data_IF_907489431504
#
_entry.id   IF_907489431504
#
_cell.length_a   1.000
_cell.length_b   1.000
_cell.length_c   1.000
_cell.angle_alpha   90.00
_cell.angle_beta   90.00
_cell.angle_gamma   90.00
#
_symmetry.space_group_name_H-M   'P 1'
#
loop_
_entity.id
_entity.type
_entity.pdbx_description
1 polymer ?
#
# COMPACT_ATOMS: atom_id res chain seq x y z
N UNK A 1 -23.33 -14.58 -10.72
CA UNK A 1 -23.16 -12.67 -11.34
C UNK A 1 -22.37 -12.21 -10.50
N UNK A 2 -22.72 -12.49 -9.19
CA UNK A 2 -22.48 -12.02 -7.73
C UNK A 2 -20.15 -12.01 -8.26
N UNK A 3 -20.06 -13.02 -7.95
CA UNK A 3 -18.39 -12.82 -8.20
C UNK A 3 -17.43 -11.92 -9.43
N UNK A 4 -18.46 -11.96 -10.44
CA UNK A 4 -17.76 -10.92 -11.69
C UNK A 4 -17.46 -9.79 -10.88
N UNK A 5 -18.75 -9.50 -10.51
CA UNK A 5 -19.03 -7.69 -9.76
C UNK A 5 -17.86 -7.25 -8.85
N UNK A 6 -17.80 -8.59 -7.68
CA UNK A 6 -16.73 -8.68 -6.82
C UNK A 6 -15.15 -8.28 -7.32
N UNK A 7 -15.01 -9.10 -8.43
CA UNK A 7 -13.79 -9.13 -8.88
C UNK A 7 -13.37 -7.74 -9.70
N UNK A 8 -14.12 -6.92 -10.10
CA UNK A 8 -14.15 -6.16 -10.98
C UNK A 8 -14.11 -4.52 -9.90
N UNK A 9 -14.81 -4.93 -8.40
CA UNK A 9 -14.49 -3.58 -7.84
C UNK A 9 -12.84 -4.01 -7.36
N UNK A 10 -12.56 -5.22 -6.55
CA UNK A 10 -11.33 -4.69 -6.32
C UNK A 10 -9.88 -4.69 -7.15
N UNK A 11 -10.82 -4.71 -9.10
CA UNK A 11 -9.85 -4.14 -9.51
C UNK A 11 -9.23 -2.69 -9.98
N UNK A 12 -11.21 -2.32 -9.70
CA UNK A 12 -11.32 -0.81 -9.75
C UNK A 12 -10.69 0.16 -8.41
N UNK A 13 -10.15 -0.69 -7.43
CA UNK A 13 -9.97 -0.09 -6.30
C UNK A 13 -8.37 -0.10 -6.29
N UNK A 14 -8.08 -1.01 -7.13
CA UNK A 14 -6.27 -1.57 -7.27
C UNK A 14 -6.11 -0.58 -8.07
N UNK A 15 -7.13 -0.09 -8.99
CA UNK A 15 -6.71 1.01 -10.05
C UNK A 15 -6.34 2.72 -9.93
N UNK A 16 -7.76 2.41 -8.61
CA UNK A 16 -7.54 4.06 -7.77
C UNK A 16 -6.57 4.07 -6.99
N UNK A 17 -6.32 2.52 -6.32
CA UNK A 17 -5.21 2.86 -5.44
C UNK A 17 -3.74 3.06 -6.11
N UNK A 18 -3.57 3.12 -7.70
CA UNK A 18 -2.22 3.26 -8.33
C UNK A 18 -2.25 4.64 -8.43
N UNK A 19 -4.27 4.97 -9.14
CA UNK A 19 -3.33 6.64 -9.19
C UNK A 19 -3.35 7.45 -8.24
N UNK A 20 -3.96 7.16 -6.72
CA UNK A 20 -3.34 7.86 -5.61
C UNK A 20 -1.68 7.66 -5.15
N UNK A 21 -1.41 7.02 -5.76
CA UNK A 21 0.14 6.61 -5.35
C UNK A 21 0.88 7.39 -6.38
N UNK A 22 0.54 7.43 -7.74
CA UNK A 22 1.21 8.31 -8.60
C UNK A 22 0.80 10.07 -8.03
N UNK A 23 -0.56 10.82 -7.95
CA UNK A 23 -0.47 11.92 -7.38
C UNK A 23 0.64 11.79 -6.28
N UNK A 24 0.36 11.09 -5.07
CA UNK A 24 1.64 11.42 -3.91
C UNK A 24 2.84 11.31 -4.26
N UNK A 25 3.43 10.08 -5.28
CA UNK A 25 4.90 10.62 -6.20
C UNK A 25 5.14 11.74 -6.67
N UNK A 26 3.99 12.37 -7.44
CA UNK A 26 3.88 13.60 -8.08
C UNK A 26 4.09 14.70 -6.85
N UNK A 27 3.03 15.01 -6.14
CA UNK A 27 3.00 15.81 -4.84
C UNK A 27 4.26 16.08 -4.33
N UNK A 28 4.91 14.38 -3.97
CA UNK A 28 6.28 14.57 -3.37
C UNK A 28 7.58 15.37 -3.82
N UNK A 29 7.46 15.39 -6.02
CA UNK A 29 8.02 15.88 -6.31
C UNK A 29 8.15 17.22 -6.73
N UNK A 30 7.06 17.63 -6.70
CA UNK A 30 6.32 19.26 -6.42
C UNK A 30 6.98 20.24 -5.39
N UNK A 31 6.55 19.11 -3.97
CA UNK A 31 7.06 20.02 -2.96
C UNK A 31 8.21 19.25 -2.20
N UNK A 32 9.15 19.22 -2.72
CA UNK A 32 10.54 18.64 -2.54
C UNK A 32 10.97 19.52 -1.10
N UNK A 33 10.91 20.85 -1.03
CA UNK A 33 10.83 21.80 0.46
C UNK A 33 10.41 21.71 1.57
N UNK A 34 9.42 20.80 1.60
CA UNK A 34 8.49 21.25 2.72
C UNK A 34 9.12 19.75 3.17
N UNK A 35 9.67 19.45 3.95
CA UNK A 35 9.99 18.17 4.76
C UNK A 35 8.61 17.89 5.37
N UNK A 36 7.78 17.94 6.21
CA UNK A 36 6.61 17.33 6.52
C UNK A 36 5.66 17.39 5.78
N UNK A 37 5.19 17.73 4.37
CA UNK A 37 4.08 17.19 3.54
C UNK A 37 4.59 16.01 2.67
N UNK A 38 6.76 16.17 2.07
CA UNK A 38 6.98 14.95 1.83
C UNK A 38 6.78 14.23 2.73
N UNK A 39 7.27 14.10 3.88
CA UNK A 39 7.34 13.06 4.85
C UNK A 39 5.75 12.34 4.75
N UNK A 40 4.66 12.93 5.14
CA UNK A 40 3.52 12.31 5.38
C UNK A 40 3.26 11.81 4.02
N UNK A 41 3.65 12.47 2.88
CA UNK A 41 3.00 12.01 1.93
C UNK A 41 4.06 10.30 1.48
N UNK A 42 5.26 10.29 1.74
CA UNK A 42 5.97 8.77 2.05
C UNK A 42 5.29 8.05 2.64
N UNK A 43 4.75 8.32 3.94
CA UNK A 43 3.86 7.65 4.71
C UNK A 43 2.75 7.04 4.40
N UNK A 44 1.75 7.69 3.64
CA UNK A 44 0.64 7.33 3.38
C UNK A 44 1.17 6.61 2.04
N UNK A 45 1.87 7.02 1.06
CA UNK A 45 2.27 6.15 0.09
C UNK A 45 2.53 4.64 0.40
N UNK A 46 3.26 4.25 1.65
CA UNK A 46 3.64 3.39 2.59
C UNK A 46 2.52 2.54 3.30
N UNK A 47 1.56 3.07 3.50
CA UNK A 47 0.26 2.61 3.95
C UNK A 47 -0.62 1.83 2.75
N UNK A 48 -0.66 3.09 1.54
CA UNK A 48 -1.01 2.40 0.32
C UNK A 48 -0.63 1.30 -0.07
N UNK A 49 0.76 1.44 0.06
CA UNK A 49 1.11 0.00 -0.76
C UNK A 49 1.15 -1.50 0.29
N UNK A 50 1.36 -1.26 1.38
CA UNK A 50 0.89 -2.32 1.85
C UNK A 50 -0.30 -2.68 2.00
N UNK A 51 -1.25 -2.07 2.23
CA UNK A 51 -3.19 -2.62 2.12
C UNK A 51 -2.95 -2.84 0.54
N UNK A 52 -2.82 -2.60 -0.80
CA UNK A 52 -2.73 -3.30 -2.18
C UNK A 52 -2.17 -4.83 -1.98
N UNK A 53 -1.08 -4.81 -1.42
CA UNK A 53 0.08 -5.89 -1.62
C UNK A 53 -0.75 -6.86 -0.64
N UNK A 54 -0.85 -6.39 0.32
CA UNK A 54 -1.81 -7.20 1.91
C UNK A 54 -2.94 -7.97 0.89
N UNK A 55 -3.86 -7.42 0.25
CA UNK A 55 -4.45 -7.51 -0.44
C UNK A 55 -4.18 -8.84 -1.26
N UNK A 56 -3.27 -8.60 -2.40
CA UNK A 56 -2.69 -9.73 -3.38
C UNK A 56 -2.31 -10.59 -2.52
N UNK A 57 -1.56 -10.95 -0.88
CA UNK A 57 -1.62 -11.72 -0.08
C UNK A 57 -2.19 -12.40 0.18
N UNK A 58 -3.55 -11.91 0.52
CA UNK A 58 -4.66 -12.76 0.95
C UNK A 58 -5.79 -13.35 -0.39
N UNK A 59 -5.41 -13.24 -1.72
CA UNK A 59 -6.20 -13.45 -2.77
C UNK A 59 -5.07 -14.80 -2.90
N UNK A 60 -3.75 -14.69 -3.19
CA UNK A 60 -2.97 -15.65 -3.63
C UNK A 60 -2.68 -16.70 -2.18
N UNK A 61 -3.02 -16.44 -1.30
CA UNK A 61 -3.38 -17.51 -0.20
C UNK A 61 -4.69 -18.25 -0.35
N UNK A 62 -5.42 -17.52 -0.87
CA UNK A 62 -6.85 -18.18 -1.04
C UNK A 62 -6.76 -19.16 -2.26
N UNK A 63 -6.04 -18.90 -3.33
CA UNK A 63 -5.51 -19.71 -4.32
C UNK A 63 -4.60 -21.01 -3.91
N UNK A 64 -4.53 -21.10 -2.78
CA UNK A 64 -3.28 -22.10 -1.93
C UNK A 64 -1.63 -21.85 -2.60
N UNK A 65 -1.60 -20.56 -3.23
CA UNK A 65 -0.34 -20.52 -3.51
C UNK A 65 0.40 -19.63 -2.93
N UNK A 66 1.15 -20.58 -1.78
CA UNK A 66 1.24 -20.01 -0.63
C UNK A 66 2.74 -18.66 -0.38
N UNK A 67 3.97 -19.71 -1.34
CA UNK A 67 4.97 -18.78 -1.86
C UNK A 67 4.89 -17.28 -2.10
N UNK A 68 4.01 -17.27 -3.50
CA UNK A 68 3.66 -16.09 -3.82
C UNK A 68 2.98 -14.61 -2.58
N UNK A 69 1.65 -15.27 -2.02
CA UNK A 69 1.38 -15.11 -0.93
C UNK A 69 1.60 -14.68 0.27
N UNK A 70 3.10 -15.37 0.60
CA UNK A 70 4.09 -14.80 1.91
C UNK A 70 4.73 -13.89 1.52
N UNK A 71 5.42 -13.86 -0.20
CA UNK A 71 6.12 -12.65 -0.34
C UNK A 71 5.24 -11.78 -0.38
N UNK A 72 4.42 -11.13 -1.12
CA UNK A 72 3.09 -10.37 -0.88
C UNK A 72 3.15 -9.73 0.19
N UNK A 73 2.71 -10.40 1.58
CA UNK A 73 2.23 -10.42 3.12
C UNK A 73 3.31 -9.84 3.47
N UNK A 74 4.83 -10.27 3.54
CA UNK A 74 5.88 -9.81 3.89
C UNK A 74 6.51 -8.19 2.90
N UNK A 75 6.32 -8.11 2.20
CA UNK A 75 6.16 -6.71 1.18
C UNK A 75 5.28 -5.60 1.62
N UNK A 76 4.07 -6.53 2.52
CA UNK A 76 3.01 -5.32 2.87
C UNK A 76 3.85 -5.00 4.65
N UNK A 77 4.23 -6.15 5.28
CA UNK A 77 4.38 -5.61 6.62
C UNK A 77 5.83 -4.79 6.46
N UNK A 78 6.24 -5.36 5.41
CA UNK A 78 7.96 -4.22 5.56
C UNK A 78 7.37 -2.98 5.11
N UNK A 79 6.54 -2.54 4.46
CA UNK A 79 5.77 -1.10 4.07
C UNK A 79 5.05 -0.58 5.40
N UNK A 80 4.19 -1.12 6.44
CA UNK A 80 3.81 -1.40 7.61
C UNK A 80 4.79 -0.71 8.73
N UNK A 81 5.91 -1.24 8.35
CA UNK A 81 7.33 -0.90 9.22
C UNK A 81 7.76 0.29 8.84
N UNK A 82 7.75 0.48 7.80
CA UNK A 82 8.45 1.65 7.49
C UNK A 82 7.20 2.96 8.08
N UNK A 83 6.13 2.97 7.64
CA UNK A 83 5.09 3.97 8.09
C UNK A 83 5.01 3.84 9.38
N UNK A 84 4.73 3.36 10.58
CA UNK A 84 5.12 3.31 11.86
C UNK A 84 5.57 4.04 12.47
N UNK A 85 6.88 4.27 11.69
CA UNK A 85 7.89 5.48 12.82
C UNK A 85 7.54 6.56 12.32
N UNK A 86 7.05 6.88 10.75
CA UNK A 86 6.96 8.02 10.23
C UNK A 86 5.58 8.82 10.89
N UNK A 87 4.71 8.12 11.16
CA UNK A 87 3.10 8.62 11.55
C UNK A 87 3.10 8.42 13.29
N UNK A 88 3.91 8.06 14.06
CA UNK A 88 3.83 7.28 15.10
C UNK A 88 5.41 7.48 15.90
N UNK A 89 6.28 8.58 15.53
CA UNK A 89 7.61 8.63 15.70
C UNK A 89 8.05 8.50 17.36
N UNK A 90 7.04 8.20 18.44
CA UNK A 90 6.91 8.00 19.74
C UNK A 90 7.15 6.80 20.01
N UNK A 91 6.89 5.61 18.89
CA UNK A 91 6.85 4.12 19.06
C UNK A 91 7.99 3.57 18.54
N UNK A 92 9.22 3.41 19.79
CA UNK A 92 10.28 2.64 19.57
C UNK A 92 10.35 1.07 19.45
N UNK A 93 10.65 0.38 18.71
CA UNK A 93 10.27 -1.35 18.96
C UNK A 93 12.01 -1.75 19.07
#
# INVERSE_FOLDING_TARGET
>A
MEDLNKHNKMSQFRVLLVVVAIILAVVTFIYQDHSVVNTYARAILSLLISVVVGSYAFDRFRDKKWLAGSAYAFVSVLNLLVFIPIVFPSIHF
#
